data_IF_582029534286
#
_entry.id   IF_582029534286
#
_cell.length_a   1.000
_cell.length_b   1.000
_cell.length_c   1.000
_cell.angle_alpha   90.00
_cell.angle_beta   90.00
_cell.angle_gamma   90.00
#
_symmetry.space_group_name_H-M   'P 1'
#
loop_
_entity.id
_entity.type
_entity.pdbx_description
1 polymer ?
#
# COMPACT_ATOMS: atom_id res chain seq x y z
N UNK A 1 -33.88 -15.86 8.56
CA UNK A 1 -32.96 -15.67 9.95
C UNK A 1 -32.28 -16.43 10.62
N UNK A 2 -31.01 -15.98 10.99
CA UNK A 2 -30.77 -14.32 11.30
C UNK A 2 -29.16 -13.91 11.78
N UNK A 3 -28.86 -12.74 11.25
CA UNK A 3 -27.44 -12.39 11.49
C UNK A 3 -27.25 -12.87 13.15
N UNK A 4 -26.07 -13.78 13.16
CA UNK A 4 -25.69 -13.71 14.34
C UNK A 4 -23.70 -13.49 14.61
N UNK A 5 -23.43 -13.33 13.07
CA UNK A 5 -21.78 -12.92 13.59
C UNK A 5 -21.53 -11.61 14.40
N UNK A 6 -22.14 -10.88 14.74
CA UNK A 6 -22.24 -9.58 15.69
C UNK A 6 -22.71 -9.70 17.28
N UNK A 7 -21.80 -10.31 17.61
CA UNK A 7 -22.16 -10.16 19.43
C UNK A 7 -20.68 -10.88 20.18
N UNK A 8 -19.60 -10.93 20.00
CA UNK A 8 -18.37 -11.03 20.88
C UNK A 8 -18.28 -10.18 22.18
N UNK A 9 -18.68 -10.25 23.17
CA UNK A 9 -18.67 -9.61 23.94
C UNK A 9 -17.08 -9.13 25.06
N UNK A 10 -16.99 -7.64 25.14
CA UNK A 10 -15.70 -6.68 25.53
C UNK A 10 -15.06 -7.84 26.57
N UNK A 11 -15.28 -8.71 27.09
CA UNK A 11 -14.64 -9.61 28.27
C UNK A 11 -13.48 -10.87 28.50
N UNK A 12 -12.75 -10.60 26.93
CA UNK A 12 -11.80 -11.68 26.91
C UNK A 12 -10.30 -10.85 25.89
N UNK A 13 -10.48 -9.47 26.17
CA UNK A 13 -9.08 -8.52 25.64
C UNK A 13 -8.06 -9.59 25.82
N UNK A 14 -7.21 -9.50 24.43
CA UNK A 14 -6.19 -10.40 24.02
C UNK A 14 -6.24 -10.69 22.83
N UNK A 15 -6.44 -9.19 21.80
CA UNK A 15 -6.00 -9.37 20.27
C UNK A 15 -6.11 -10.38 19.21
N UNK A 16 -7.02 -11.76 19.78
CA UNK A 16 -6.54 -12.75 19.19
C UNK A 16 -5.40 -13.52 18.25
N UNK A 17 -4.01 -13.06 19.13
CA UNK A 17 -2.63 -13.84 19.32
C UNK A 17 -2.83 -14.74 19.68
N UNK A 18 -3.07 -16.24 19.21
CA UNK A 18 -2.99 -17.45 19.39
C UNK A 18 -2.09 -18.16 20.11
N UNK A 19 -0.75 -17.41 19.18
CA UNK A 19 0.82 -17.73 19.90
C UNK A 19 1.31 -16.43 19.76
N UNK A 20 1.91 -15.80 20.88
CA UNK A 20 3.34 -14.31 21.13
C UNK A 20 4.33 -15.04 20.31
N UNK A 21 4.53 -16.22 20.47
CA UNK A 21 6.02 -17.43 20.05
C UNK A 21 6.16 -17.14 18.88
N UNK A 22 4.77 -17.65 17.90
CA UNK A 22 4.87 -18.17 17.13
C UNK A 22 4.80 -16.84 15.79
N UNK A 23 3.84 -15.91 15.46
CA UNK A 23 4.10 -14.50 15.63
C UNK A 23 5.16 -12.78 15.47
N UNK A 24 5.64 -13.55 16.55
CA UNK A 24 6.60 -12.48 17.07
C UNK A 24 7.55 -11.96 16.06
N UNK A 25 8.43 -12.71 14.81
CA UNK A 25 9.18 -12.65 13.63
C UNK A 25 8.52 -11.57 12.99
N UNK A 26 6.85 -11.83 12.78
CA UNK A 26 5.81 -11.24 11.91
C UNK A 26 6.27 -9.69 12.18
N UNK A 27 5.76 -9.88 13.19
CA UNK A 27 5.93 -8.32 13.87
C UNK A 27 7.02 -7.84 14.32
N UNK A 28 8.06 -7.96 14.47
CA UNK A 28 9.58 -7.87 14.97
C UNK A 28 9.94 -7.22 13.71
N UNK A 29 10.24 -7.88 12.85
CA UNK A 29 11.03 -7.63 11.33
C UNK A 29 10.62 -6.08 10.74
N UNK A 30 9.20 -5.93 10.87
CA UNK A 30 8.49 -5.05 9.97
C UNK A 30 9.45 -3.54 11.56
N UNK A 31 8.58 -3.99 12.77
CA UNK A 31 8.93 -2.62 14.06
C UNK A 31 10.60 -2.60 13.98
N UNK A 32 11.68 -3.37 13.46
CA UNK A 32 12.91 -3.95 12.92
C UNK A 32 13.47 -2.88 12.06
N UNK A 33 12.66 -3.20 10.88
CA UNK A 33 12.96 -1.90 9.39
C UNK A 33 12.54 -0.49 9.81
N UNK A 34 11.48 -0.38 9.94
CA UNK A 34 11.12 1.17 10.11
C UNK A 34 11.95 1.70 11.56
N UNK A 35 12.02 0.83 12.37
CA UNK A 35 13.53 1.78 13.48
C UNK A 35 15.05 1.88 13.10
N UNK A 36 15.03 0.94 11.97
CA UNK A 36 16.69 0.52 11.96
C UNK A 36 17.61 2.10 11.27
N UNK A 37 16.92 2.99 10.81
CA UNK A 37 17.36 4.15 10.98
C UNK A 37 17.41 5.20 11.86
N UNK A 38 16.40 5.45 12.23
CA UNK A 38 16.84 6.07 13.92
C UNK A 38 17.29 5.04 14.95
N UNK A 39 17.46 4.01 14.83
CA UNK A 39 18.45 3.27 15.44
C UNK A 39 20.39 3.41 15.14
N UNK A 40 20.39 2.97 14.02
CA UNK A 40 21.88 3.88 13.28
C UNK A 40 22.14 5.36 14.01
N UNK A 41 21.02 6.13 13.74
CA UNK A 41 21.44 7.55 14.31
C UNK A 41 21.55 7.59 15.87
N UNK A 42 20.84 7.08 16.66
CA UNK A 42 21.05 6.63 18.06
C UNK A 42 22.17 6.19 18.59
N UNK A 43 22.56 4.98 17.82
CA UNK A 43 23.61 3.86 18.39
C UNK A 43 24.42 4.06 17.11
N UNK A 44 25.65 4.56 16.71
CA UNK A 44 26.50 4.63 15.26
C UNK A 44 27.21 3.14 15.11
N UNK A 45 27.35 2.34 16.36
CA UNK A 45 27.76 0.47 16.60
C UNK A 45 26.43 -0.08 15.82
N UNK A 46 25.15 0.18 15.99
CA UNK A 46 24.48 -0.73 15.37
C UNK A 46 24.71 -1.00 13.68
N UNK A 47 24.47 -2.39 13.56
CA UNK A 47 24.87 -2.40 12.37
C UNK A 47 23.55 -3.22 11.62
N UNK A 48 22.60 -2.46 11.04
CA UNK A 48 21.65 -3.08 10.09
C UNK A 48 21.58 -4.40 9.07
N UNK A 49 22.91 -4.56 8.72
CA UNK A 49 23.71 -6.01 8.25
C UNK A 49 23.93 -7.03 8.97
N UNK A 50 24.04 -6.67 9.99
CA UNK A 50 24.64 -7.33 11.16
C UNK A 50 23.32 -7.74 11.83
N UNK A 51 22.45 -6.95 12.19
CA UNK A 51 21.09 -7.72 12.50
C UNK A 51 20.39 -8.37 11.48
N UNK A 52 20.34 -8.05 10.27
CA UNK A 52 19.63 -8.95 9.01
C UNK A 52 20.50 -10.23 9.38
N UNK A 53 21.87 -10.24 9.71
CA UNK A 53 22.32 -11.73 9.43
C UNK A 53 21.88 -12.43 10.95
N UNK A 54 21.63 -12.19 12.01
CA UNK A 54 20.58 -12.82 13.33
C UNK A 54 19.96 -13.84 12.72
N UNK A 55 20.24 -14.95 13.56
CA UNK A 55 19.58 -16.38 13.28
C UNK A 55 17.97 -15.88 13.41
N UNK A 56 17.31 -15.09 14.03
CA UNK A 56 16.08 -15.03 14.56
C UNK A 56 15.38 -13.95 13.07
N UNK A 57 16.41 -13.33 12.69
CA UNK A 57 16.17 -11.91 11.64
C UNK A 57 16.13 -13.34 10.22
N UNK A 58 16.71 -14.01 10.50
CA UNK A 58 17.43 -15.45 9.17
C UNK A 58 15.66 -16.29 9.09
N UNK A 59 15.80 -16.72 10.30
CA UNK A 59 14.34 -17.83 10.30
C UNK A 59 13.03 -17.00 9.61
N UNK A 60 13.28 -15.25 10.66
CA UNK A 60 11.73 -15.05 9.96
C UNK A 60 11.78 -14.36 8.48
N UNK A 61 12.99 -14.40 7.57
CA UNK A 61 13.10 -14.26 6.44
C UNK A 61 13.29 -15.24 5.23
N UNK A 62 13.19 -16.56 6.80
CA UNK A 62 12.94 -17.72 5.70
C UNK A 62 11.74 -17.95 5.25
N UNK A 63 10.63 -17.26 5.65
CA UNK A 63 9.41 -16.86 4.95
C UNK A 63 9.88 -16.93 3.56
N UNK A 64 8.22 -17.40 2.59
CA UNK A 64 8.22 -17.72 1.36
C UNK A 64 8.24 -16.62 0.99
N UNK A 65 8.98 -16.42 -0.50
CA UNK A 65 9.23 -15.00 -1.13
C UNK A 65 7.92 -14.25 -0.98
N UNK A 66 6.93 -14.52 -0.48
CA UNK A 66 5.44 -13.61 -0.74
C UNK A 66 5.58 -12.75 0.99
N UNK A 67 5.91 -13.77 1.90
CA UNK A 67 6.46 -13.42 2.93
C UNK A 67 7.58 -12.18 3.50
N UNK A 68 8.55 -12.65 2.37
CA UNK A 68 9.67 -11.77 2.74
C UNK A 68 9.22 -10.55 2.36
N UNK A 69 8.65 -10.06 0.21
CA UNK A 69 7.93 -9.08 0.56
C UNK A 69 7.06 -8.18 1.16
N UNK A 70 6.24 -9.10 1.86
CA UNK A 70 4.90 -8.08 2.83
C UNK A 70 6.26 -7.51 4.11
N UNK A 71 7.00 -8.38 4.58
CA UNK A 71 7.52 -7.99 5.43
C UNK A 71 8.78 -6.73 5.45
N UNK A 72 8.96 -6.66 3.91
CA UNK A 72 9.97 -5.67 3.26
C UNK A 72 9.16 -4.26 3.63
N UNK A 73 7.80 -4.76 2.90
CA UNK A 73 6.71 -2.93 2.66
C UNK A 73 6.21 -3.01 4.23
N UNK A 74 6.43 -3.80 5.00
CA UNK A 74 6.11 -3.76 5.74
C UNK A 74 6.63 -2.07 7.09
N UNK A 75 8.05 -2.62 7.09
CA UNK A 75 8.78 -2.14 7.89
C UNK A 75 9.50 -0.67 6.66
N UNK A 76 8.43 -0.17 5.43
CA UNK A 76 8.60 0.95 4.84
C UNK A 76 8.01 1.78 5.94
N UNK A 77 9.01 3.20 5.37
CA UNK A 77 7.74 4.64 6.18
C UNK A 77 5.99 4.87 5.41
N UNK A 78 5.31 5.18 6.57
CA UNK A 78 3.94 4.94 6.22
C UNK A 78 3.36 3.60 6.17
N UNK A 79 4.06 2.57 6.50
CA UNK A 79 3.69 1.16 6.32
C UNK A 79 2.86 1.09 7.94
N UNK A 80 1.29 0.95 8.03
CA UNK A 80 0.41 0.99 8.75
C UNK A 80 0.42 2.07 9.76
N UNK A 81 0.48 2.72 9.56
CA UNK A 81 0.43 4.22 9.88
C UNK A 81 -0.73 4.28 10.76
N UNK A 82 -1.60 3.19 10.34
CA UNK A 82 -2.90 3.49 11.08
C UNK A 82 -3.39 2.98 12.68
N UNK A 83 -1.64 2.56 13.00
CA UNK A 83 -1.34 2.09 14.05
C UNK A 83 -1.11 3.16 15.05
N UNK A 84 -0.52 4.03 14.90
CA UNK A 84 0.03 5.33 15.47
C UNK A 84 -1.20 6.03 15.28
N UNK A 85 -2.01 6.25 14.13
CA UNK A 85 -2.83 7.82 14.33
C UNK A 85 -4.07 7.64 15.21
N UNK A 86 -4.78 8.64 15.71
CA UNK A 86 -5.91 8.86 16.41
C UNK A 86 -7.28 8.41 15.44
N UNK A 87 -7.83 7.92 15.69
CA UNK A 87 -8.59 7.07 14.76
C UNK A 87 -10.26 8.01 14.63
N UNK A 88 -9.68 9.21 14.17
CA UNK A 88 -11.12 10.64 14.30
C UNK A 88 -11.51 10.56 12.48
N UNK A 89 -13.03 11.13 12.77
CA UNK A 89 -13.21 11.75 11.74
C UNK A 89 -12.95 10.60 10.30
N UNK A 90 -12.15 11.27 9.54
CA UNK A 90 -12.09 10.49 8.02
C UNK A 90 -11.05 9.69 8.21
N UNK A 91 -10.31 9.61 9.25
CA UNK A 91 -9.19 8.81 9.42
C UNK A 91 -10.08 7.38 10.63
N UNK A 92 -11.24 7.35 10.26
CA UNK A 92 -11.62 6.11 11.43
C UNK A 92 -11.69 5.10 11.26
N UNK A 93 -11.08 3.91 11.20
CA UNK A 93 -11.24 2.94 10.57
C UNK A 93 -12.62 1.97 10.78
N UNK A 94 -13.23 1.42 10.39
CA UNK A 94 -13.97 0.20 10.74
C UNK A 94 -13.23 -1.11 11.38
N UNK A 95 -14.09 -1.46 12.88
CA UNK A 95 -13.45 -2.27 13.40
C UNK A 95 -12.73 -3.70 12.61
N UNK A 96 -14.30 -4.02 12.03
CA UNK A 96 -13.71 -5.44 10.90
C UNK A 96 -12.33 -5.07 10.00
N UNK A 97 -12.10 -4.01 9.48
CA UNK A 97 -11.09 -3.53 8.56
C UNK A 97 -9.97 -3.77 9.39
N UNK A 98 -10.18 -3.22 10.65
CA UNK A 98 -8.77 -2.75 11.65
C UNK A 98 -8.53 -4.42 12.54
N UNK A 99 -9.26 -4.95 12.66
CA UNK A 99 -8.76 -6.47 12.83
C UNK A 99 -8.56 -7.35 11.62
N UNK A 100 -8.78 -6.95 10.78
CA UNK A 100 -8.55 -7.66 8.99
C UNK A 100 -6.97 -7.33 9.03
N UNK A 101 -6.57 -6.21 8.84
CA UNK A 101 -5.16 -5.67 8.69
C UNK A 101 -3.96 -5.48 9.91
N UNK A 102 -4.42 -5.65 11.12
CA UNK A 102 -3.90 -6.17 12.36
C UNK A 102 -3.82 -8.00 12.37
N UNK A 103 -4.62 -8.80 11.74
CA UNK A 103 -4.29 -9.97 11.84
C UNK A 103 -3.25 -10.31 10.36
N UNK A 104 -3.69 -9.47 9.08
CA UNK A 104 -2.56 -9.95 8.33
C UNK A 104 -0.95 -9.45 8.41
N UNK A 105 -0.87 -8.12 9.54
CA UNK A 105 0.09 -7.66 10.13
C UNK A 105 1.11 -8.97 10.99
N UNK A 106 0.33 -9.15 11.46
CA UNK A 106 0.68 -10.66 12.42
C UNK A 106 0.45 -11.86 12.21
N UNK A 107 0.89 -11.81 10.46
CA UNK A 107 0.74 -13.36 10.10
C UNK A 107 0.05 -14.04 10.27
N UNK A 108 -1.56 -14.06 11.16
CA UNK A 108 -2.62 -14.54 11.65
C UNK A 108 -3.30 -15.24 10.27
N UNK A 109 -3.64 -16.20 9.91
CA UNK A 109 -4.28 -16.94 8.89
C UNK A 109 -6.27 -16.37 8.88
N UNK A 110 -6.66 -15.71 8.14
CA UNK A 110 -7.93 -15.51 8.08
C UNK A 110 -8.70 -16.75 7.58
N UNK A 111 -8.56 -17.72 7.06
CA UNK A 111 -8.83 -18.76 6.91
C UNK A 111 -8.10 -20.42 6.69
N UNK A 112 -8.74 -21.66 7.38
CA UNK A 112 -7.83 -22.31 7.43
C UNK A 112 -7.69 -23.33 6.42
N UNK A 113 -7.93 -23.04 5.19
CA UNK A 113 -7.53 -23.60 4.01
C UNK A 113 -7.51 -22.28 2.86
N UNK A 114 -6.83 -22.50 1.67
CA UNK A 114 -7.00 -21.81 0.58
C UNK A 114 -8.41 -22.29 -0.08
N UNK A 115 -9.14 -21.31 -0.95
CA UNK A 115 -10.64 -21.63 -1.76
C UNK A 115 -10.05 -20.83 -2.93
N UNK A 116 -11.35 -20.99 -3.89
CA UNK A 116 -11.32 -20.29 -5.01
C UNK A 116 -12.36 -18.93 -4.54
N UNK A 117 -11.87 -18.00 -5.34
CA UNK A 117 -11.97 -16.62 -5.05
C UNK A 117 -13.55 -16.35 -5.76
N UNK A 118 -14.77 -16.01 -5.64
CA UNK A 118 -16.21 -16.06 -5.92
C UNK A 118 -16.41 -14.71 -6.99
N UNK A 119 -15.59 -14.47 -7.54
CA UNK A 119 -15.55 -12.84 -7.80
C UNK A 119 -14.72 -13.06 -9.30
N UNK A 120 -13.18 -13.40 -9.37
CA UNK A 120 -12.28 -13.59 -10.12
C UNK A 120 -11.63 -14.96 -10.76
N UNK A 121 -12.25 -15.97 -9.67
CA UNK A 121 -11.55 -17.32 -10.09
C UNK A 121 -10.48 -17.28 -9.79
N UNK A 122 -9.32 -16.54 -8.96
CA UNK A 122 -7.89 -16.74 -8.73
C UNK A 122 -8.02 -17.43 -7.08
N UNK A 123 -6.82 -17.89 -6.73
CA UNK A 123 -6.58 -18.36 -5.26
C UNK A 123 -7.37 -17.46 -4.16
N UNK A 124 -8.18 -17.71 -3.51
CA UNK A 124 -7.87 -16.93 -2.10
C UNK A 124 -7.13 -17.51 -0.94
N UNK A 125 -5.89 -17.11 -0.42
CA UNK A 125 -5.17 -17.93 0.07
C UNK A 125 -5.47 -17.74 1.39
N UNK A 126 -4.97 -18.56 2.44
CA UNK A 126 -4.67 -18.36 3.83
C UNK A 126 -4.92 -17.05 4.30
N UNK A 127 -4.27 -16.57 4.31
CA UNK A 127 -3.21 -15.56 4.44
C UNK A 127 -4.60 -13.94 3.85
N UNK A 128 -5.39 -13.82 3.35
CA UNK A 128 -5.98 -13.68 2.47
C UNK A 128 -5.61 -11.93 1.50
N UNK A 129 -3.78 -12.45 1.08
CA UNK A 129 -3.19 -11.41 0.80
C UNK A 129 -4.10 -11.09 -0.74
N UNK A 130 -5.07 -12.04 -1.61
CA UNK A 130 -5.59 -12.01 -2.73
C UNK A 130 -6.97 -11.03 -2.53
N UNK A 131 -7.29 -10.76 -1.27
CA UNK A 131 -8.50 -9.93 -1.06
C UNK A 131 -7.81 -8.55 -0.82
N UNK A 132 -6.83 -8.18 -0.90
CA UNK A 132 -6.13 -6.92 -0.97
C UNK A 132 -5.90 -6.86 -2.82
N UNK A 133 -5.89 -7.64 -3.27
CA UNK A 133 -5.44 -7.00 -5.10
C UNK A 133 -6.52 -7.79 -5.95
N UNK A 134 -7.17 -8.60 -4.91
CA UNK A 134 -8.52 -9.01 -6.21
C UNK A 134 -9.26 -7.98 -7.12
N UNK A 135 -8.31 -7.91 -8.75
CA UNK A 135 -8.96 -6.96 -9.65
C UNK A 135 -10.53 -6.76 -9.79
N UNK A 136 -11.31 -8.10 -8.86
CA UNK A 136 -12.68 -8.03 -9.32
C UNK A 136 -13.52 -7.61 -7.61
N UNK A 137 -12.35 -7.53 -6.48
CA UNK A 137 -12.97 -7.54 -5.63
C UNK A 137 -13.30 -6.05 -5.11
N UNK A 138 -12.68 -4.65 -6.00
CA UNK A 138 -13.02 -3.62 -5.68
C UNK A 138 -12.18 -2.97 -4.32
N UNK A 139 -11.61 -3.55 -3.79
CA UNK A 139 -10.51 -3.04 -2.76
C UNK A 139 -9.37 -2.23 -3.19
N UNK A 140 -8.83 -2.43 -4.64
CA UNK A 140 -8.04 -1.37 -5.15
C UNK A 140 -8.40 0.10 -4.97
N UNK A 141 -9.92 0.15 -5.56
CA UNK A 141 -10.45 1.16 -6.33
C UNK A 141 -10.69 1.47 -5.04
N UNK A 142 -10.99 0.94 -4.31
CA UNK A 142 -11.66 1.59 -2.77
C UNK A 142 -10.71 2.77 -2.06
N UNK A 143 -9.45 1.84 -1.76
CA UNK A 143 -8.15 2.31 -1.70
C UNK A 143 -7.61 3.58 -2.41
N UNK A 144 -7.67 3.47 -3.92
CA UNK A 144 -7.58 5.00 -4.43
C UNK A 144 -8.47 5.85 -4.47
N UNK A 145 -9.67 5.58 -4.32
CA UNK A 145 -10.51 6.67 -4.30
C UNK A 145 -10.64 7.32 -2.59
N UNK A 146 -10.38 6.53 -1.52
CA UNK A 146 -10.15 6.78 -0.19
C UNK A 146 -8.76 7.78 -0.07
N UNK A 147 -7.70 7.34 -0.55
CA UNK A 147 -6.72 8.51 -0.45
C UNK A 147 -6.72 9.21 -1.44
N UNK A 148 -7.20 9.34 -2.65
CA UNK A 148 -7.30 10.65 -3.66
C UNK A 148 -8.32 11.66 -2.82
N UNK A 149 -9.66 11.42 -1.94
CA UNK A 149 -10.73 11.80 -1.72
C UNK A 149 -9.86 12.80 -0.04
N UNK A 150 -9.22 11.64 0.56
CA UNK A 150 -9.01 12.46 1.91
C UNK A 150 -7.95 13.42 1.31
N UNK A 151 -6.92 13.36 0.29
CA UNK A 151 -5.95 14.29 0.23
C UNK A 151 -6.45 15.48 -0.63
N UNK A 152 -7.45 15.22 -1.05
CA UNK A 152 -8.02 16.35 -1.74
C UNK A 152 -9.02 17.04 -0.91
N UNK A 153 -9.60 17.04 0.29
CA UNK A 153 -10.19 17.31 1.42
C UNK A 153 -9.35 18.40 1.67
N UNK A 154 -7.97 17.78 2.42
CA UNK A 154 -6.72 19.07 2.73
C UNK A 154 -6.57 19.78 2.02
N UNK A 155 -7.15 19.93 0.77
CA UNK A 155 -6.08 20.76 0.03
C UNK A 155 -6.51 22.22 -0.57
N UNK A 156 -6.16 22.96 -0.23
CA UNK A 156 -6.65 24.36 -0.80
C UNK A 156 -6.23 24.77 -2.40
N UNK A 157 -7.30 25.01 -2.79
CA UNK A 157 -7.31 25.45 -4.49
C UNK A 157 -6.82 24.19 -5.18
N UNK A 158 -7.21 22.71 -4.84
CA UNK A 158 -6.49 21.97 -5.58
C UNK A 158 -7.90 21.35 -6.91
N UNK A 159 -7.91 20.90 -7.95
CA UNK A 159 -9.32 20.59 -8.89
C UNK A 159 -8.96 19.17 -9.57
N UNK A 160 -10.29 18.23 -8.84
CA UNK A 160 -10.31 16.68 -9.26
C UNK A 160 -10.18 16.90 -10.83
N UNK A 161 -9.32 15.43 -11.27
CA UNK A 161 -9.17 15.10 -12.75
C UNK A 161 -9.43 16.29 -14.15
N UNK A 162 -8.59 17.30 -13.90
CA UNK A 162 -8.66 18.22 -14.68
C UNK A 162 -8.82 18.12 -15.80
N UNK A 163 -10.33 18.57 -16.45
CA UNK A 163 -10.36 17.94 -18.26
C UNK A 163 -9.54 18.68 -18.79
N UNK A 164 -9.05 18.01 -19.95
CA UNK A 164 -7.77 18.93 -20.97
C UNK A 164 -6.60 19.55 -20.11
N UNK A 165 -6.04 18.73 -19.16
CA UNK A 165 -5.05 19.12 -18.88
C UNK A 165 -3.81 18.62 -20.36
N UNK A 166 -4.59 17.95 -20.94
CA UNK A 166 -3.41 17.29 -22.18
C UNK A 166 -4.13 17.67 -23.32
N UNK A 167 -4.26 19.04 -23.73
CA UNK A 167 -4.27 19.86 -24.97
C UNK A 167 -3.80 19.20 -25.81
N UNK A 168 -4.43 18.86 -26.94
CA UNK A 168 -4.06 18.84 -28.60
C UNK A 168 -2.77 19.92 -28.55
N UNK A 169 -1.48 19.74 -29.13
CA UNK A 169 -0.50 20.57 -29.32
C UNK A 169 -0.83 20.95 -31.16
N UNK A 170 -1.97 19.90 -31.88
CA UNK A 170 -1.85 20.28 -33.47
C UNK A 170 -3.36 20.08 -33.44
N UNK A 171 -4.32 20.17 -34.92
CA UNK A 171 -5.40 19.46 -34.91
C UNK A 171 -5.37 18.40 -35.30
N UNK A 172 -4.22 17.57 -35.62
CA UNK A 172 -3.91 16.22 -36.25
C UNK A 172 -4.02 15.35 -34.59
N UNK A 173 -2.97 16.28 -33.62
CA UNK A 173 -2.58 15.28 -32.83
C UNK A 173 -3.82 14.98 -31.96
N UNK A 174 -4.36 13.73 -31.95
CA UNK A 174 -5.64 12.98 -31.13
C UNK A 174 -4.71 12.17 -30.21
N UNK A 175 -3.53 12.44 -30.09
CA UNK A 175 -2.92 11.00 -29.17
C UNK A 175 -3.35 11.49 -27.63
N UNK A 176 -3.96 12.50 -27.46
CA UNK A 176 -4.21 12.97 -25.92
C UNK A 176 -5.61 13.04 -25.69
N UNK A 177 -6.61 12.77 -26.56
CA UNK A 177 -8.03 13.45 -26.86
C UNK A 177 -9.09 12.22 -25.86
N UNK A 178 -9.34 13.22 -24.66
CA UNK A 178 -10.20 12.45 -23.85
C UNK A 178 -9.71 11.66 -22.19
N UNK A 179 -7.83 11.95 -22.12
CA UNK A 179 -7.32 11.14 -21.62
C UNK A 179 -7.42 12.07 -20.46
N UNK A 180 -7.58 11.76 -18.72
CA UNK A 180 -7.34 12.29 -17.71
C UNK A 180 -6.18 11.89 -17.26
N UNK A 181 -5.01 12.36 -17.14
CA UNK A 181 -3.58 11.91 -16.58
C UNK A 181 -3.59 11.91 -15.30
N UNK A 182 -4.47 12.66 -14.68
CA UNK A 182 -4.21 12.73 -13.00
C UNK A 182 -5.93 12.50 -12.14
N UNK A 183 -5.71 12.38 -11.10
CA UNK A 183 -6.70 12.03 -10.17
C UNK A 183 -6.87 13.51 -9.38
N UNK A 184 -5.98 14.18 -9.14
CA UNK A 184 -6.01 15.63 -8.65
C UNK A 184 -5.18 16.37 -8.92
N UNK A 185 -5.53 17.75 -9.85
CA UNK A 185 -4.51 19.11 -10.68
C UNK A 185 -4.01 19.72 -9.50
N UNK A 186 -2.76 19.80 -9.29
CA UNK A 186 -2.37 21.36 -8.13
C UNK A 186 -2.06 22.31 -9.26
N UNK A 187 -2.19 23.67 -8.89
CA UNK A 187 -1.33 24.76 -9.97
C UNK A 187 -0.02 25.06 -9.40
N UNK A 188 0.27 24.31 -8.04
CA UNK A 188 1.57 25.39 -7.51
C UNK A 188 1.55 23.99 -6.50
N UNK A 189 2.30 22.73 -6.62
CA UNK A 189 3.56 22.00 -6.04
C UNK A 189 4.70 22.63 -5.44
N UNK A 190 5.44 22.69 -4.80
CA UNK A 190 7.02 23.29 -4.63
C UNK A 190 7.32 24.27 -6.06
N UNK A 191 6.31 25.42 -5.97
CA UNK A 191 6.56 26.31 -6.82
C UNK A 191 6.03 26.21 -8.62
N UNK A 192 5.56 24.59 -9.27
CA UNK A 192 5.23 24.25 -10.34
C UNK A 192 3.88 23.84 -10.31
N UNK A 193 2.93 23.53 -11.55
CA UNK A 193 1.87 22.84 -11.28
C UNK A 193 2.19 21.22 -11.82
N UNK A 194 1.18 20.43 -10.73
CA UNK A 194 1.42 19.29 -10.49
C UNK A 194 0.40 18.27 -10.71
N UNK A 195 0.53 17.20 -11.73
CA UNK A 195 -1.03 16.15 -11.52
C UNK A 195 -0.16 14.88 -10.59
N UNK A 196 -1.29 14.77 -10.11
CA UNK A 196 -1.11 13.90 -8.73
C UNK A 196 -1.88 12.67 -9.38
N UNK A 197 -1.34 11.51 -9.38
CA UNK A 197 -2.10 10.27 -9.67
C UNK A 197 -1.99 8.63 -9.06
N UNK A 198 -3.10 8.65 -7.93
CA UNK A 198 -3.41 7.72 -7.11
C UNK A 198 -3.31 6.00 -7.64
N UNK A 199 -2.75 5.27 -6.79
CA UNK A 199 -2.76 3.71 -7.01
C UNK A 199 -2.82 3.07 -5.98
N UNK A 200 -3.17 2.14 -5.18
CA UNK A 200 -2.76 0.89 -4.64
C UNK A 200 -1.95 -0.43 -4.94
N UNK A 201 -1.43 -0.81 -4.81
CA UNK A 201 -0.86 -2.09 -5.61
C UNK A 201 -0.50 -3.08 -4.43
N UNK A 202 0.25 -4.27 -4.47
CA UNK A 202 0.51 -5.08 -3.22
C UNK A 202 1.62 -5.59 -3.28
N UNK A 203 2.53 -5.76 -1.94
CA UNK A 203 4.22 -6.37 -1.90
C UNK A 203 4.02 -8.00 -2.65
N UNK A 204 2.93 -8.46 -2.73
CA UNK A 204 2.69 -9.90 -3.71
C UNK A 204 2.67 -9.91 -5.02
N UNK A 205 2.64 -8.37 -5.67
CA UNK A 205 2.40 -8.88 -6.92
C UNK A 205 3.18 -9.78 -7.69
N UNK A 206 2.55 -10.43 -8.46
CA UNK A 206 3.78 -11.27 -9.50
C UNK A 206 4.27 -10.87 -9.84
N UNK A 207 4.68 -9.96 -11.02
CA UNK A 207 5.74 -9.18 -11.64
C UNK A 207 6.91 -8.63 -10.91
N UNK A 208 6.42 -8.08 -9.82
CA UNK A 208 8.04 -7.61 -8.59
C UNK A 208 8.24 -8.01 -7.44
N UNK A 209 7.16 -9.63 -7.45
CA UNK A 209 7.48 -10.53 -6.31
C UNK A 209 8.74 -10.53 -5.96
N UNK A 210 9.38 -10.73 -6.65
CA UNK A 210 11.13 -11.02 -6.78
C UNK A 210 11.67 -10.06 -6.18
N UNK A 211 11.31 -8.97 -6.38
CA UNK A 211 12.12 -7.60 -6.12
C UNK A 211 11.77 -6.61 -4.86
N UNK A 212 10.36 -7.13 -4.88
CA UNK A 212 9.57 -6.69 -3.21
C UNK A 212 10.08 -7.69 -2.27
N UNK A 213 10.70 -9.03 -2.47
CA UNK A 213 11.18 -9.76 -1.32
C UNK A 213 12.35 -9.21 -0.91
N UNK A 214 13.18 -8.58 -1.55
CA UNK A 214 14.32 -7.95 -1.39
C UNK A 214 14.41 -6.35 -1.42
N UNK A 215 13.72 -5.40 -1.43
CA UNK A 215 13.66 -4.49 -1.44
C UNK A 215 11.94 -3.95 -0.86
N UNK A 216 11.83 -2.74 0.17
CA UNK A 216 10.61 -2.48 0.55
C UNK A 216 9.92 -1.68 -0.57
N UNK A 217 8.85 -1.33 -0.83
CA UNK A 217 8.29 -0.53 -1.63
C UNK A 217 8.16 -0.91 -2.87
N UNK A 218 8.97 -2.19 -3.41
CA UNK A 218 9.42 -2.14 -4.73
C UNK A 218 8.35 -2.37 -5.74
N UNK A 219 6.79 -3.01 -5.34
CA UNK A 219 5.94 -2.93 -5.60
C UNK A 219 5.27 -1.75 -6.17
N UNK A 220 5.06 -0.46 -5.48
CA UNK A 220 4.55 0.87 -5.21
C UNK A 220 5.63 1.42 -6.40
N UNK A 221 6.88 1.20 -6.11
CA UNK A 221 8.14 1.83 -7.01
C UNK A 221 7.84 1.29 -8.61
N UNK A 222 7.69 0.20 -8.72
CA UNK A 222 7.58 -0.62 -9.94
C UNK A 222 6.42 -0.01 -10.71
N UNK A 223 4.94 0.35 -9.78
CA UNK A 223 4.13 0.88 -10.51
C UNK A 223 3.74 1.90 -10.74
N UNK A 224 4.46 2.91 -10.11
CA UNK A 224 4.80 4.30 -10.08
C UNK A 224 5.24 4.38 -11.28
N UNK A 225 6.64 3.88 -11.75
CA UNK A 225 7.08 4.01 -13.37
C UNK A 225 6.16 3.38 -14.29
N UNK A 226 5.23 2.57 -14.26
CA UNK A 226 4.72 2.11 -15.33
C UNK A 226 3.58 3.31 -15.55
N UNK A 227 3.27 3.94 -14.39
CA UNK A 227 2.26 4.73 -14.53
C UNK A 227 2.78 6.19 -15.30
N UNK A 228 4.03 6.29 -14.82
CA UNK A 228 4.35 6.67 -15.57
C UNK A 228 4.94 7.28 -17.12
N UNK A 229 5.04 6.10 -17.16
CA UNK A 229 5.24 5.52 -18.88
C UNK A 229 4.49 4.95 -19.45
N UNK A 230 3.17 4.39 -19.16
CA UNK A 230 1.99 3.83 -19.71
C UNK A 230 1.55 5.37 -20.57
N UNK A 231 1.61 5.27 -21.43
CA UNK A 231 0.73 5.79 -22.93
C UNK A 231 1.65 7.45 -23.00
N UNK A 232 2.98 7.41 -22.60
CA UNK A 232 3.80 8.13 -22.30
C UNK A 232 3.15 9.65 -21.38
N UNK A 233 2.54 9.14 -20.23
CA UNK A 233 1.87 10.15 -19.54
C UNK A 233 2.92 11.10 -19.33
N UNK A 234 3.87 10.55 -18.25
CA UNK A 234 4.54 11.96 -17.70
C UNK A 234 5.27 12.78 -18.81
N UNK A 235 5.73 12.26 -20.00
CA UNK A 235 6.00 13.27 -20.64
C UNK A 235 5.24 14.13 -21.29
N UNK A 236 4.10 13.43 -21.66
CA UNK A 236 2.52 14.20 -22.00
C UNK A 236 2.38 15.42 -21.05
N UNK A 237 3.04 15.63 -19.63
CA UNK A 237 2.13 16.67 -18.70
C UNK A 237 3.58 17.23 -18.68
N UNK A 238 4.68 16.89 -18.93
CA UNK A 238 6.03 17.63 -18.52
C UNK A 238 5.93 18.59 -19.86
N UNK A 239 5.69 17.76 -20.92
CA UNK A 239 5.72 19.31 -22.54
C UNK A 239 4.21 19.94 -22.37
N UNK A 240 3.11 20.26 -21.36
CA UNK A 240 2.78 21.08 -20.70
C UNK A 240 2.54 21.94 -19.89
N UNK A 241 4.30 21.56 -19.43
CA UNK A 241 4.45 21.89 -18.05
C UNK A 241 3.74 21.96 -16.92
N UNK A 242 3.46 20.77 -16.77
CA UNK A 242 3.50 20.02 -15.48
C UNK A 242 3.81 18.62 -15.35
N UNK A 243 4.23 18.93 -13.95
CA UNK A 243 4.64 17.71 -12.85
C UNK A 243 3.54 16.34 -12.94
N UNK A 244 4.42 15.50 -13.98
CA UNK A 244 3.81 14.04 -13.07
C UNK A 244 3.99 13.43 -12.12
N UNK A 245 3.33 13.40 -11.03
CA UNK A 245 3.64 12.38 -9.65
C UNK A 245 2.99 11.73 -9.58
N UNK A 246 3.05 10.23 -9.56
CA UNK A 246 2.54 8.92 -9.12
C UNK A 246 2.55 8.80 -8.04
N UNK A 247 1.37 8.78 -7.48
CA UNK A 247 1.16 8.41 -5.57
C UNK A 247 0.71 7.47 -5.58
N UNK A 248 2.10 6.17 -5.72
CA UNK A 248 1.55 4.99 -5.19
C UNK A 248 1.57 4.46 -4.10
N UNK A 249 0.51 3.40 -3.07
CA UNK A 249 1.42 2.37 -1.64
C UNK A 249 0.71 1.56 -1.99
N UNK A 250 1.47 0.89 -1.26
CA UNK A 250 1.29 -1.09 -1.01
C UNK A 250 0.13 -1.41 -0.13
N UNK A 251 -0.41 -2.37 0.18
CA UNK A 251 -1.39 -2.59 0.73
C UNK A 251 -1.07 -2.28 2.17
N UNK A 252 0.14 -2.43 2.64
CA UNK A 252 0.41 -2.17 3.99
C UNK A 252 0.52 -0.62 4.14
N UNK A 253 0.24 0.66 3.55
CA UNK A 253 0.60 2.12 3.45
C UNK A 253 1.65 2.25 3.37
N UNK A 254 2.61 1.44 3.23
CA UNK A 254 4.31 2.03 2.43
C UNK A 254 4.46 2.46 0.92
#
# INVERSE_FOLDING_TARGET
>A
MQWQQASLGLGHAGLGLRSTAKHASAAYLPSLGDTSTAAQDLDTAFSAEDLRSSHDVRAALAATIVGQATLQSEGCLGARAFLAAIPAGRGRMEPATFVAELRARLGIPGADQDAWCPRCDGILDVQKYHAGMCPAGGERTQQHHALRDLIFVWAERWERERPGLLLAQSPHDTSNSGRRPTDIYLPALVGAPAALDFAATAPQRQETLVQASQQGAAAATAYAHHKESYLQTGEACRSHGVQFVPMVVESTGA
#
